data_IF_286189065885
#
_entry.id   IF_286189065885
#
_cell.length_a   1.000
_cell.length_b   1.000
_cell.length_c   1.000
_cell.angle_alpha   90.00
_cell.angle_beta   90.00
_cell.angle_gamma   90.00
#
_symmetry.space_group_name_H-M   'P 1'
#
loop_
_entity.id
_entity.type
_entity.pdbx_description
1 polymer ?
#
# COMPACT_ATOMS: atom_id res chain seq x y z
N UNK A 1 6.60 5.69 20.94
CA UNK A 1 7.39 4.81 20.75
C UNK A 1 7.02 5.14 19.00
N UNK A 2 8.61 4.99 18.53
CA UNK A 2 8.65 5.43 17.07
C UNK A 2 8.32 4.11 15.95
N UNK A 3 6.94 4.57 15.34
CA UNK A 3 6.45 3.36 14.46
C UNK A 3 7.51 3.33 13.30
N UNK A 4 7.42 1.90 12.87
CA UNK A 4 8.44 1.69 11.54
C UNK A 4 8.07 2.82 10.16
N UNK A 5 7.01 3.14 9.86
CA UNK A 5 6.40 4.87 9.66
C UNK A 5 7.01 5.68 9.13
N UNK A 6 7.61 6.01 10.63
CA UNK A 6 8.39 7.29 10.81
C UNK A 6 9.56 7.65 9.96
N UNK A 7 10.43 5.92 10.64
CA UNK A 7 11.87 6.25 9.75
C UNK A 7 11.57 5.92 8.40
N UNK A 8 10.47 5.01 7.56
CA UNK A 8 10.23 4.96 6.26
C UNK A 8 10.16 6.16 5.74
N UNK A 9 9.14 7.36 6.53
CA UNK A 9 8.96 8.45 5.62
C UNK A 9 10.23 9.52 5.39
N UNK A 10 11.03 9.65 7.00
CA UNK A 10 12.54 9.98 7.05
C UNK A 10 12.93 9.76 5.77
N UNK A 11 13.31 7.77 5.72
CA UNK A 11 13.99 7.77 4.94
C UNK A 11 13.44 8.37 3.24
N UNK A 12 12.88 8.19 3.28
CA UNK A 12 11.71 8.52 1.75
C UNK A 12 12.50 10.41 1.11
N UNK A 13 12.34 10.85 2.66
CA UNK A 13 12.60 12.71 2.28
C UNK A 13 13.87 12.35 2.43
N UNK A 14 15.17 11.95 2.86
CA UNK A 14 16.32 12.18 2.70
C UNK A 14 16.65 11.19 1.52
N UNK A 15 16.42 10.29 0.81
CA UNK A 15 16.24 9.82 -0.91
C UNK A 15 16.04 11.25 -1.91
N UNK A 16 15.19 12.08 -1.58
CA UNK A 16 14.78 12.94 -2.44
C UNK A 16 15.64 13.89 -2.38
N UNK A 17 16.33 14.60 -1.53
CA UNK A 17 17.44 15.04 -0.73
C UNK A 17 18.53 14.82 -1.64
N UNK A 18 18.79 13.54 -1.32
CA UNK A 18 20.48 13.03 -1.79
C UNK A 18 21.00 12.85 -3.36
N UNK A 19 21.49 13.71 -4.06
CA UNK A 19 21.88 13.78 -5.52
C UNK A 19 22.25 12.47 -5.85
N UNK A 20 21.42 11.24 -7.00
CA UNK A 20 21.92 10.33 -7.55
C UNK A 20 23.41 10.07 -7.81
N UNK A 21 24.45 11.67 -8.53
CA UNK A 21 25.88 11.64 -8.99
C UNK A 21 26.14 12.45 -7.64
N UNK A 22 27.29 12.08 -7.21
CA UNK A 22 28.48 12.75 -6.46
C UNK A 22 28.86 13.98 -7.48
N UNK A 23 28.30 14.54 -8.46
CA UNK A 23 29.29 15.28 -9.88
C UNK A 23 29.27 17.04 -8.66
N UNK A 24 28.56 17.01 -7.66
CA UNK A 24 29.09 18.80 -6.87
C UNK A 24 29.99 18.12 -6.79
N UNK A 25 31.06 17.14 -6.07
CA UNK A 25 32.43 16.79 -5.66
C UNK A 25 33.29 17.86 -6.69
N UNK A 26 33.17 17.92 -7.48
CA UNK A 26 33.74 18.25 -9.29
C UNK A 26 33.48 19.96 -9.02
N UNK A 27 32.56 20.46 -8.69
CA UNK A 27 32.08 21.71 -8.83
C UNK A 27 33.54 22.92 -8.76
N UNK A 28 34.49 22.45 -7.22
CA UNK A 28 35.44 23.10 -6.87
C UNK A 28 37.10 22.64 -7.84
N UNK A 29 36.74 22.11 -8.94
CA UNK A 29 37.67 21.46 -9.74
C UNK A 29 38.47 22.74 -10.35
N UNK A 30 39.40 22.55 -10.70
CA UNK A 30 40.50 23.51 -10.94
C UNK A 30 40.46 23.18 -12.63
N UNK A 31 39.93 22.14 -13.52
CA UNK A 31 39.54 21.72 -14.60
C UNK A 31 38.42 22.26 -14.91
N UNK A 32 38.13 23.45 -16.09
CA UNK A 32 36.74 24.32 -16.26
C UNK A 32 36.04 23.24 -17.23
N UNK A 33 36.49 22.11 -17.31
CA UNK A 33 35.59 20.64 -18.31
C UNK A 33 35.12 19.65 -17.76
N UNK A 34 35.64 19.84 -16.59
CA UNK A 34 35.31 18.40 -15.20
C UNK A 34 33.97 18.89 -14.18
N UNK A 35 33.62 20.21 -14.77
CA UNK A 35 32.41 21.29 -13.78
C UNK A 35 31.56 20.55 -14.11
N UNK A 36 30.77 20.34 -13.29
CA UNK A 36 28.99 19.95 -13.65
C UNK A 36 28.41 21.01 -14.04
N UNK A 37 27.70 20.91 -15.39
CA UNK A 37 26.79 21.89 -15.85
C UNK A 37 25.98 22.01 -15.96
N UNK A 38 25.38 20.37 -15.13
CA UNK A 38 23.68 20.27 -14.83
C UNK A 38 23.64 20.18 -13.44
N UNK A 39 22.73 20.30 -12.32
CA UNK A 39 21.87 19.61 -11.51
C UNK A 39 21.90 17.92 -11.21
N UNK A 40 22.93 17.40 -10.52
CA UNK A 40 22.42 16.09 -10.49
C UNK A 40 20.83 15.45 -9.82
N UNK A 41 20.03 14.90 -10.55
CA UNK A 41 19.04 14.40 -10.20
C UNK A 41 19.04 13.88 -8.93
N UNK A 42 17.75 13.82 -7.83
CA UNK A 42 17.63 13.01 -6.63
C UNK A 42 17.71 11.56 -6.97
N UNK A 43 18.16 10.63 -5.96
CA UNK A 43 18.09 9.47 -5.98
C UNK A 43 16.92 8.83 -6.28
N UNK A 44 15.48 9.69 -5.37
CA UNK A 44 13.97 9.05 -5.78
C UNK A 44 13.48 10.69 -6.29
N UNK A 45 12.86 10.47 -7.53
CA UNK A 45 12.02 11.55 -8.05
C UNK A 45 10.49 11.00 -8.07
N UNK A 46 9.68 12.54 -7.70
CA UNK A 46 8.27 12.49 -8.19
C UNK A 46 7.76 11.32 -9.09
N UNK A 47 8.59 11.73 -10.21
CA UNK A 47 8.12 11.46 -11.52
C UNK A 47 7.68 9.48 -11.25
N UNK A 48 8.63 9.12 -10.89
CA UNK A 48 8.99 7.57 -10.35
C UNK A 48 8.20 6.95 -9.74
N UNK A 49 7.49 7.78 -8.59
CA UNK A 49 7.02 7.85 -7.13
C UNK A 49 5.36 7.17 -7.76
N UNK A 50 5.44 8.18 -8.88
CA UNK A 50 3.96 8.23 -9.48
C UNK A 50 3.70 6.97 -10.29
N UNK A 51 4.80 6.90 -11.14
CA UNK A 51 4.74 5.52 -12.42
C UNK A 51 4.83 4.47 -11.47
N UNK A 52 5.63 4.52 -10.73
CA UNK A 52 5.84 3.08 -9.74
C UNK A 52 5.29 2.27 -8.61
N UNK A 53 4.10 3.50 -8.36
CA UNK A 53 3.49 3.28 -7.19
C UNK A 53 1.78 3.19 -7.65
N UNK A 54 1.20 1.64 -6.82
CA UNK A 54 0.24 1.29 -6.97
C UNK A 54 -0.77 1.68 -6.05
N UNK A 55 -1.08 3.09 -6.47
CA UNK A 55 -2.19 3.86 -5.53
C UNK A 55 -3.27 3.52 -5.37
N UNK A 56 -3.87 2.80 -6.16
CA UNK A 56 -5.18 2.11 -6.43
C UNK A 56 -4.89 0.99 -4.73
N UNK A 57 -4.27 0.33 -4.59
CA UNK A 57 -3.88 -0.66 -3.77
C UNK A 57 -4.12 0.61 -1.88
N UNK A 58 -3.41 1.34 -2.34
CA UNK A 58 -3.04 2.26 -0.83
C UNK A 58 -4.69 2.61 -0.40
N UNK A 59 -5.84 3.03 -1.57
CA UNK A 59 -6.93 3.97 -1.34
C UNK A 59 -7.36 2.03 -1.09
N UNK A 60 -7.82 1.32 -1.58
CA UNK A 60 -8.30 0.13 -1.38
C UNK A 60 -8.18 -0.31 0.53
N UNK A 61 -6.56 -0.35 0.52
CA UNK A 61 -6.49 -0.80 2.09
C UNK A 61 -6.87 0.57 2.72
N UNK A 62 -7.01 1.37 2.80
CA UNK A 62 -7.60 2.73 3.47
C UNK A 62 -9.16 2.84 3.62
N UNK A 63 -9.51 2.28 2.56
CA UNK A 63 -10.89 2.01 2.46
C UNK A 63 -11.45 0.65 3.50
N UNK A 64 -10.88 -0.13 3.55
CA UNK A 64 -10.85 -0.79 4.42
C UNK A 64 -10.75 -0.73 5.46
N UNK A 65 -9.68 -0.24 6.17
CA UNK A 65 -9.35 0.42 7.99
C UNK A 65 -10.61 1.51 7.64
N UNK A 66 -11.08 2.45 6.94
CA UNK A 66 -11.86 3.39 7.26
C UNK A 66 -12.92 2.67 7.29
N UNK A 67 -13.68 2.14 6.77
CA UNK A 67 -14.81 1.02 7.29
C UNK A 67 -15.37 0.27 8.23
N UNK A 68 -13.68 -0.57 8.25
CA UNK A 68 -13.86 -1.18 9.64
C UNK A 68 -14.18 -0.62 10.77
N UNK A 69 -12.85 0.56 10.91
CA UNK A 69 -13.34 1.66 12.14
C UNK A 69 -14.80 2.43 11.89
N UNK A 70 -15.30 3.16 10.79
CA UNK A 70 -16.58 3.35 11.02
C UNK A 70 -17.76 2.54 10.90
N UNK A 71 -17.45 1.24 10.77
CA UNK A 71 -18.46 -0.09 11.40
C UNK A 71 -18.73 -0.07 12.54
N UNK A 72 -17.10 0.00 13.44
CA UNK A 72 -16.93 -0.05 14.42
C UNK A 72 -17.60 0.97 15.65
N UNK A 73 -17.18 2.25 15.04
CA UNK A 73 -17.98 3.67 15.87
C UNK A 73 -19.49 3.73 15.44
N UNK A 74 -19.98 3.36 14.70
CA UNK A 74 -21.52 3.52 14.48
C UNK A 74 -22.14 2.57 15.31
N UNK A 75 -21.44 1.84 15.61
CA UNK A 75 -22.27 0.73 16.46
C UNK A 75 -22.62 -0.12 15.68
N UNK A 76 -22.46 -0.10 14.24
CA UNK A 76 -23.37 -1.37 12.80
C UNK A 76 -22.56 -2.69 13.15
N UNK A 77 -21.56 -2.87 13.59
CA UNK A 77 -21.19 -4.30 13.96
C UNK A 77 -21.93 -4.81 15.11
N UNK A 78 -22.33 -4.12 16.33
CA UNK A 78 -22.80 -5.15 16.97
C UNK A 78 -24.57 -5.14 16.73
N UNK A 79 -25.12 -4.32 16.06
CA UNK A 79 -26.39 -4.37 15.17
C UNK A 79 -26.34 -6.19 14.95
N UNK A 80 -25.23 -5.68 13.88
CA UNK A 80 -25.23 -7.26 12.92
C UNK A 80 -24.83 -8.31 13.80
N UNK A 81 -24.41 -8.32 14.47
CA UNK A 81 -24.03 -9.40 15.58
C UNK A 81 -24.98 -9.84 16.23
N UNK A 82 -25.86 -8.49 16.95
CA UNK A 82 -26.99 -9.68 17.25
C UNK A 82 -28.18 -10.15 16.59
N UNK A 83 -28.29 -9.51 15.50
CA UNK A 83 -28.96 -9.75 14.24
C UNK A 83 -28.69 -11.44 13.83
N UNK A 84 -27.42 -11.88 13.68
CA UNK A 84 -26.98 -13.00 13.74
C UNK A 84 -26.51 -13.92 14.93
N UNK A 85 -27.43 -13.14 16.14
CA UNK A 85 -27.26 -14.30 17.35
C UNK A 85 -28.19 -15.38 17.35
N UNK A 86 -29.13 -15.38 16.26
CA UNK A 86 -30.39 -16.50 15.95
C UNK A 86 -29.31 -17.72 15.43
N UNK A 87 -27.99 -17.50 14.75
CA UNK A 87 -27.40 -18.50 14.07
C UNK A 87 -26.68 -19.67 15.55
N UNK A 88 -26.81 -18.86 16.58
CA UNK A 88 -25.84 -19.23 17.40
C UNK A 88 -26.53 -20.59 17.99
N UNK A 89 -27.32 -21.33 17.51
CA UNK A 89 -28.05 -22.62 17.54
C UNK A 89 -27.39 -23.25 16.53
N UNK A 90 -26.68 -23.04 15.71
CA UNK A 90 -26.06 -23.79 14.58
C UNK A 90 -24.61 -24.73 15.15
N UNK A 91 -23.96 -25.47 14.59
CA UNK A 91 -22.79 -26.10 15.19
C UNK A 91 -21.84 -25.36 13.89
N UNK A 92 -20.53 -24.99 14.99
CA UNK A 92 -19.66 -24.07 14.85
C UNK A 92 -19.18 -24.40 12.75
N UNK A 93 -19.04 -25.76 13.25
CA UNK A 93 -18.84 -26.55 11.30
C UNK A 93 -19.45 -25.37 10.57
N UNK A 94 -20.78 -26.33 10.69
CA UNK A 94 -21.84 -25.83 9.57
C UNK A 94 -21.80 -24.25 9.20
N UNK A 95 -21.85 -23.40 10.00
CA UNK A 95 -21.10 -22.07 10.06
C UNK A 95 -20.34 -21.52 9.29
N UNK A 96 -18.77 -22.20 9.53
CA UNK A 96 -17.86 -22.05 8.67
C UNK A 96 -18.09 -22.65 7.30
N UNK A 97 -18.83 -23.33 7.08
CA UNK A 97 -18.88 -24.33 5.91
C UNK A 97 -19.68 -23.16 4.76
N UNK A 98 -20.81 -22.32 5.23
CA UNK A 98 -21.69 -21.28 4.73
C UNK A 98 -20.91 -20.56 4.27
N UNK A 99 -20.15 -19.98 5.54
CA UNK A 99 -19.25 -18.14 4.96
C UNK A 99 -18.00 -19.03 4.16
N UNK A 100 -17.37 -19.81 3.85
CA UNK A 100 -16.50 -20.37 3.19
C UNK A 100 -17.16 -20.42 1.75
N UNK A 101 -18.23 -21.15 1.51
CA UNK A 101 -18.93 -21.37 0.04
C UNK A 101 -19.44 -19.62 -0.04
N UNK A 102 -19.55 -18.72 0.23
CA UNK A 102 -20.55 -17.43 0.57
C UNK A 102 -19.01 -16.57 -0.03
N UNK A 103 -17.90 -16.74 0.50
CA UNK A 103 -16.79 -16.11 0.20
C UNK A 103 -16.20 -16.79 -0.96
N UNK A 104 -15.84 -18.08 -1.51
CA UNK A 104 -15.36 -18.05 -2.50
C UNK A 104 -16.46 -17.36 -4.00
N UNK A 105 -17.89 -17.94 -3.65
CA UNK A 105 -18.80 -17.50 -5.01
C UNK A 105 -18.98 -15.99 -4.61
N UNK A 106 -18.41 -15.00 -3.68
CA UNK A 106 -18.48 -13.85 -3.93
C UNK A 106 -17.40 -13.15 -4.32
N UNK A 107 -15.86 -14.55 -4.47
CA UNK A 107 -14.63 -14.40 -4.66
C UNK A 107 -14.82 -14.48 -6.51
N UNK A 108 -15.37 -15.56 -6.92
CA UNK A 108 -15.56 -15.83 -8.67
C UNK A 108 -16.30 -14.46 -9.19
N UNK A 109 -17.21 -13.74 -7.80
CA UNK A 109 -17.93 -12.66 -8.76
C UNK A 109 -16.95 -11.32 -8.53
N UNK A 110 -16.25 -10.99 -7.77
CA UNK A 110 -14.93 -10.14 -7.85
C UNK A 110 -13.53 -10.46 -8.99
N UNK A 111 -13.92 -9.59 -9.62
CA UNK A 111 -13.06 -9.69 -11.12
C UNK A 111 -11.75 -10.53 -10.65
N UNK A 112 -11.36 -11.59 -11.17
CA UNK A 112 -9.72 -12.30 -10.51
C UNK A 112 -8.67 -11.06 -11.61
N UNK A 113 -9.37 -10.55 -12.25
CA UNK A 113 -8.45 -9.00 -12.90
C UNK A 113 -8.09 -8.48 -11.81
N UNK A 114 -9.17 -8.42 -10.37
CA UNK A 114 -8.04 -7.10 -9.77
C UNK A 114 -7.35 -7.87 -8.88
N UNK A 115 -7.48 -9.13 -8.62
CA UNK A 115 -6.33 -10.18 -8.03
C UNK A 115 -4.90 -9.98 -8.81
N UNK A 116 -5.14 -9.91 -9.88
CA UNK A 116 -4.17 -10.27 -11.28
C UNK A 116 -3.73 -8.76 -11.28
N UNK A 117 -4.41 -7.51 -11.23
CA UNK A 117 -3.63 -6.30 -11.05
C UNK A 117 -2.44 -6.14 -9.69
N UNK A 118 -3.06 -6.66 -8.42
CA UNK A 118 -2.11 -6.25 -7.89
C UNK A 118 -1.34 -7.33 -7.41
N UNK A 119 -1.24 -8.89 -7.90
CA UNK A 119 -0.11 -9.79 -7.83
C UNK A 119 0.98 -9.93 -8.96
N UNK A 120 0.34 -9.63 -10.24
CA UNK A 120 1.46 -9.13 -11.49
C UNK A 120 2.57 -8.34 -11.18
N UNK A 121 2.58 -7.12 -10.41
CA UNK A 121 3.55 -6.18 -10.23
C UNK A 121 4.24 -7.01 -9.49
N UNK A 122 3.84 -7.50 -8.13
CA UNK A 122 4.23 -8.04 -7.12
C UNK A 122 5.80 -9.18 -7.92
N UNK A 123 5.22 -10.04 -8.75
CA UNK A 123 5.83 -11.30 -8.93
C UNK A 123 6.84 -10.93 -10.52
N UNK A 124 6.87 -9.35 -10.62
CA UNK A 124 7.56 -9.23 -11.79
C UNK A 124 8.48 -8.53 -10.84
N UNK A 125 8.80 -7.83 -9.91
CA UNK A 125 9.61 -7.59 -9.21
C UNK A 125 10.45 -8.58 -8.20
N UNK A 126 9.98 -9.89 -8.21
CA UNK A 126 10.34 -11.01 -7.40
C UNK A 126 11.57 -11.78 -8.79
#
# INVERSE_FOLDING_TARGET
PVKDSTAAIGLTILLFIIPSKLDFLHAFDKDPTKRPTKPAPALITWKTIHEKMHWSLLFVLGGGFAIATGSTDSGLSTMLGESLSGLKGLNEIMILFIVCLFAENITELTANVAVANIILPVLAEM
#
